data_IF_559258868070
#
_entry.id   IF_559258868070
#
_cell.length_a   1.000
_cell.length_b   1.000
_cell.length_c   1.000
_cell.angle_alpha   90.00
_cell.angle_beta   90.00
_cell.angle_gamma   90.00
#
_symmetry.space_group_name_H-M   'P 1'
#
loop_
_entity.id
_entity.type
_entity.pdbx_description
1 polymer ?
#
# COMPACT_ATOMS: atom_id res chain seq x y z
N UNK A 1 55.72 -11.67 -12.41
CA UNK A 1 56.38 -11.05 -11.40
C UNK A 1 55.68 -10.45 -9.92
N UNK A 2 55.26 -11.29 -9.16
CA UNK A 2 56.12 -11.00 -8.05
C UNK A 2 54.51 -10.23 -7.04
N UNK A 3 53.84 -10.69 -6.33
CA UNK A 3 53.93 -11.28 -4.97
C UNK A 3 53.09 -10.01 -3.91
N UNK A 4 52.02 -10.61 -2.75
CA UNK A 4 51.94 -11.48 -1.86
C UNK A 4 51.01 -11.18 -0.82
N UNK A 5 50.02 -11.75 -0.68
CA UNK A 5 49.47 -11.88 0.69
C UNK A 5 50.26 -11.65 1.78
N UNK A 6 49.78 -11.38 2.87
CA UNK A 6 48.58 -11.10 3.16
C UNK A 6 48.78 -10.52 5.15
N UNK A 7 47.84 -9.90 5.49
CA UNK A 7 47.79 -10.32 7.19
C UNK A 7 46.36 -10.00 7.96
N UNK A 8 45.86 -11.38 7.98
CA UNK A 8 45.52 -11.80 9.07
C UNK A 8 45.71 -12.08 10.02
N UNK A 9 45.65 -11.14 11.77
CA UNK A 9 45.76 -11.00 12.75
C UNK A 9 44.25 -10.31 13.67
N UNK A 10 43.91 -11.44 14.24
CA UNK A 10 43.62 -11.56 15.83
C UNK A 10 43.15 -10.20 16.71
N UNK A 11 42.44 -9.79 17.16
CA UNK A 11 41.99 -9.36 18.39
C UNK A 11 40.75 -10.14 18.73
N UNK A 12 41.44 -11.29 20.15
CA UNK A 12 40.55 -12.21 20.94
C UNK A 12 40.83 -11.56 22.26
N UNK A 13 39.53 -11.03 23.47
CA UNK A 13 39.52 -11.29 24.51
C UNK A 13 39.52 -10.03 24.71
N UNK A 14 38.29 -9.16 25.30
CA UNK A 14 37.95 -9.58 26.48
C UNK A 14 35.86 -8.94 26.93
N UNK A 15 35.39 -10.04 27.38
CA UNK A 15 34.03 -9.95 27.89
C UNK A 15 34.34 -8.96 29.24
N UNK A 16 33.51 -8.34 30.07
CA UNK A 16 33.48 -8.30 31.42
C UNK A 16 31.66 -8.81 31.41
N UNK A 17 31.52 -10.00 32.36
CA UNK A 17 30.06 -10.03 32.96
C UNK A 17 29.82 -8.83 34.00
N UNK A 18 28.50 -8.42 33.37
CA UNK A 18 27.91 -7.45 34.80
C UNK A 18 26.52 -8.43 34.80
N UNK A 19 26.91 -8.75 36.58
CA UNK A 19 25.97 -9.33 37.15
C UNK A 19 24.77 -8.34 37.59
N UNK A 20 24.06 -8.20 37.10
CA UNK A 20 23.07 -7.27 37.61
C UNK A 20 22.42 -8.01 38.43
N UNK A 21 22.34 -7.56 39.69
CA UNK A 21 21.32 -7.91 40.99
C UNK A 21 19.96 -7.45 41.13
N UNK A 22 19.21 -8.07 40.80
CA UNK A 22 17.36 -7.52 40.88
C UNK A 22 17.15 -7.77 42.43
N UNK A 23 17.28 -7.06 42.94
CA UNK A 23 16.55 -6.43 44.25
C UNK A 23 15.10 -6.60 44.08
N UNK A 24 14.69 -7.76 44.46
CA UNK A 24 13.36 -7.59 44.99
C UNK A 24 12.35 -7.30 46.02
N UNK A 25 12.51 -6.04 45.91
CA UNK A 25 11.60 -5.14 47.21
C UNK A 25 10.00 -5.47 47.56
N UNK A 26 9.92 -6.42 48.06
CA UNK A 26 8.78 -6.58 48.57
C UNK A 26 8.29 -5.80 49.78
N UNK A 27 7.28 -5.12 49.16
CA UNK A 27 6.79 -4.32 50.34
C UNK A 27 5.60 -4.79 50.57
N UNK A 28 5.02 -5.04 51.99
CA UNK A 28 4.51 -5.91 52.50
C UNK A 28 3.37 -4.84 53.26
N UNK A 29 1.79 -4.74 52.21
CA UNK A 29 1.13 -3.59 52.99
C UNK A 29 0.23 -3.99 53.67
N UNK A 30 0.42 -3.92 54.95
CA UNK A 30 -0.83 -4.42 55.83
C UNK A 30 -2.52 -4.35 56.01
N UNK A 31 -2.74 -5.30 55.25
CA UNK A 31 -4.42 -5.13 55.16
C UNK A 31 -5.24 -4.64 56.49
N UNK A 32 -5.79 -3.68 56.38
CA UNK A 32 -7.15 -3.21 57.39
C UNK A 32 -7.66 -3.25 56.37
N UNK A 33 -8.76 -4.27 57.07
CA UNK A 33 -10.03 -4.67 56.15
C UNK A 33 -10.93 -3.78 56.61
N UNK A 34 -11.36 -2.61 55.69
CA UNK A 34 -12.64 -2.04 55.74
C UNK A 34 -13.57 -2.76 54.38
N UNK A 35 -15.02 -3.43 54.79
CA UNK A 35 -15.77 -3.60 54.16
C UNK A 35 -16.27 -2.23 53.31
N UNK A 36 -15.76 -2.64 52.25
CA UNK A 36 -16.61 -1.78 51.15
C UNK A 36 -17.12 -2.95 49.96
N UNK A 37 -17.99 -2.63 49.58
CA UNK A 37 -19.13 -3.44 48.31
C UNK A 37 -18.38 -3.38 47.14
N UNK A 38 -18.49 -4.84 47.03
CA UNK A 38 -17.76 -4.90 45.63
C UNK A 38 -18.84 -4.05 44.39
N UNK A 39 -18.64 -2.95 43.83
CA UNK A 39 -18.16 -2.52 42.50
C UNK A 39 -17.67 -3.46 41.88
N UNK A 40 -17.85 -4.06 41.09
CA UNK A 40 -17.43 -4.95 39.83
C UNK A 40 -17.48 -3.97 38.63
N UNK A 41 -16.35 -3.16 38.57
CA UNK A 41 -16.03 -2.31 37.57
C UNK A 41 -16.54 -3.23 36.10
N UNK A 42 -17.49 -3.59 35.05
CA UNK A 42 -17.34 -3.63 34.49
C UNK A 42 -16.53 -3.07 33.57
N UNK A 43 -15.40 -3.72 32.97
CA UNK A 43 -14.37 -3.22 32.18
C UNK A 43 -15.77 -2.99 30.64
N UNK A 44 -16.16 -1.81 30.66
CA UNK A 44 -17.13 -2.08 29.70
C UNK A 44 -16.63 -1.71 28.29
N UNK A 45 -17.45 -2.59 27.52
CA UNK A 45 -17.88 -3.33 26.42
C UNK A 45 -16.93 -2.11 24.98
N UNK A 46 -17.49 -0.71 25.55
CA UNK A 46 -17.04 0.19 24.64
C UNK A 46 -15.42 0.62 24.67
N UNK A 47 -14.22 0.19 25.58
CA UNK A 47 -13.05 0.18 25.26
C UNK A 47 -12.95 -0.55 24.63
N UNK A 48 -13.30 -1.90 24.41
CA UNK A 48 -12.65 -2.85 23.50
C UNK A 48 -13.07 -3.10 22.04
N UNK A 49 -14.23 -1.81 21.65
CA UNK A 49 -14.43 -1.59 20.64
C UNK A 49 -14.10 -0.61 19.86
N UNK A 50 -13.19 0.55 20.79
CA UNK A 50 -12.47 1.18 20.36
C UNK A 50 -10.81 0.85 19.77
N UNK A 51 -10.56 -0.14 20.80
CA UNK A 51 -9.06 -0.87 20.25
C UNK A 51 -8.93 -1.29 19.38
N UNK A 52 -10.15 -2.03 18.82
CA UNK A 52 -10.44 -2.74 17.85
C UNK A 52 -10.41 -2.14 16.63
N UNK A 53 -11.68 -0.73 16.66
CA UNK A 53 -11.23 0.25 15.20
C UNK A 53 -9.98 0.90 15.40
N UNK A 54 -9.31 1.03 16.44
CA UNK A 54 -7.85 1.41 16.06
C UNK A 54 -7.11 0.37 15.48
N UNK A 55 -6.96 -0.63 15.72
CA UNK A 55 -6.10 -1.79 15.32
C UNK A 55 -6.92 -1.77 14.00
N UNK A 56 -8.08 -1.89 13.28
CA UNK A 56 -8.64 -1.65 12.26
C UNK A 56 -8.33 -0.47 11.03
N UNK A 57 -7.96 0.73 11.81
CA UNK A 57 -7.25 1.69 10.66
C UNK A 57 -6.03 1.84 10.39
N UNK A 58 -5.22 1.10 11.59
CA UNK A 58 -3.73 1.01 11.64
C UNK A 58 -3.19 0.02 10.33
N UNK A 59 -4.20 -1.12 10.43
CA UNK A 59 -3.73 -2.23 9.31
C UNK A 59 -4.36 -1.48 8.20
N UNK A 60 -5.16 -0.69 8.13
CA UNK A 60 -5.39 -0.11 6.99
C UNK A 60 -4.55 1.13 6.00
N UNK A 61 -3.69 1.42 7.29
CA UNK A 61 -2.75 2.59 6.73
C UNK A 61 -1.78 1.95 6.28
N UNK A 62 -1.09 0.39 7.61
CA UNK A 62 -0.27 0.17 6.74
C UNK A 62 -0.14 -0.34 5.11
N UNK A 63 -1.43 -1.26 5.01
CA UNK A 63 -1.58 -1.90 3.77
C UNK A 63 -1.63 -1.05 2.70
N UNK A 64 -2.48 -0.05 2.54
CA UNK A 64 -1.95 1.49 2.09
C UNK A 64 -0.69 1.84 1.97
N UNK A 65 -0.17 1.78 2.29
CA UNK A 65 1.40 2.03 2.32
C UNK A 65 2.14 1.12 1.59
N UNK A 66 1.88 -0.16 1.66
CA UNK A 66 2.38 -1.54 1.30
C UNK A 66 2.14 -1.44 -0.50
N UNK A 67 0.18 -1.21 -0.59
CA UNK A 67 0.27 -1.28 -1.58
C UNK A 67 1.01 -0.01 -2.91
N UNK A 68 0.85 1.04 -1.90
CA UNK A 68 1.35 2.44 -2.45
C UNK A 68 3.00 1.57 -2.76
N UNK A 69 3.80 1.51 -2.07
CA UNK A 69 5.47 0.96 -2.12
C UNK A 69 5.71 0.39 -3.41
N UNK A 70 4.46 -0.82 -3.37
CA UNK A 70 4.39 -1.51 -5.20
C UNK A 70 4.05 -0.87 -6.47
N UNK A 71 3.60 -0.16 -6.01
CA UNK A 71 2.85 0.81 -7.21
C UNK A 71 4.18 2.19 -7.86
N UNK A 72 4.61 2.59 -6.66
CA UNK A 72 5.78 3.54 -6.96
C UNK A 72 6.90 2.90 -7.87
N UNK A 73 7.11 1.46 -7.14
CA UNK A 73 8.23 0.40 -7.88
C UNK A 73 7.61 0.75 -9.16
N UNK A 74 6.91 0.07 -9.56
CA UNK A 74 6.07 -0.35 -10.97
C UNK A 74 6.21 1.16 -11.33
N UNK A 75 5.73 2.23 -11.15
CA UNK A 75 5.79 3.20 -11.84
C UNK A 75 7.41 3.33 -12.30
N UNK A 76 8.55 3.83 -11.43
CA UNK A 76 9.49 3.69 -11.47
C UNK A 76 10.09 2.94 -12.75
N UNK A 77 10.13 1.75 -12.81
CA UNK A 77 10.48 0.99 -13.56
C UNK A 77 10.32 1.39 -15.20
N UNK A 78 8.90 1.62 -14.63
CA UNK A 78 7.66 2.21 -16.74
C UNK A 78 7.75 3.41 -16.73
N UNK A 79 8.16 4.49 -15.79
CA UNK A 79 8.29 5.54 -15.99
C UNK A 79 8.52 6.16 -17.27
N UNK A 80 8.40 6.99 -18.00
CA UNK A 80 8.53 7.89 -19.78
C UNK A 80 8.18 6.48 -20.77
N UNK A 81 7.75 5.39 -20.41
CA UNK A 81 7.66 4.17 -21.66
C UNK A 81 6.35 4.98 -22.02
N UNK A 82 6.23 5.05 -23.55
CA UNK A 82 5.55 5.61 -24.65
C UNK A 82 4.62 4.79 -24.62
N UNK A 83 3.31 5.62 -24.91
CA UNK A 83 1.80 4.94 -25.25
C UNK A 83 2.02 4.36 -26.26
N UNK A 84 1.28 3.16 -26.83
CA UNK A 84 1.05 2.79 -28.10
C UNK A 84 0.08 1.68 -28.17
N UNK A 85 -1.35 2.36 -28.34
CA UNK A 85 -2.28 0.96 -28.74
C UNK A 85 -2.41 -0.22 -28.99
N UNK A 86 -2.78 -1.13 -28.39
CA UNK A 86 -2.36 -2.17 -28.45
C UNK A 86 -1.17 -2.82 -27.81
N UNK A 87 -0.08 -1.97 -27.24
CA UNK A 87 0.85 -2.13 -26.82
C UNK A 87 1.05 -2.93 -25.61
N UNK A 88 1.86 -3.82 -25.06
CA UNK A 88 1.87 -4.46 -24.04
C UNK A 88 3.36 -4.71 -23.71
N UNK A 89 4.32 -3.65 -23.80
CA UNK A 89 5.67 -4.42 -23.43
C UNK A 89 6.88 -2.75 -23.84
N UNK A 90 7.83 -2.50 -23.39
CA UNK A 90 8.76 -1.50 -23.21
C UNK A 90 8.91 -0.58 -24.35
N UNK A 91 8.38 -1.30 -25.54
CA UNK A 91 8.71 -0.66 -26.95
C UNK A 91 7.41 0.43 -26.72
N UNK A 92 6.34 0.42 -25.89
CA UNK A 92 4.77 0.99 -26.16
C UNK A 92 3.88 0.17 -25.20
N UNK A 93 2.91 0.97 -24.15
CA UNK A 93 2.50 0.16 -23.38
C UNK A 93 1.42 0.80 -23.56
N UNK A 94 -0.42 0.82 -23.79
CA UNK A 94 -1.70 1.40 -23.18
C UNK A 94 -1.94 1.41 -21.98
N UNK A 95 -2.76 1.68 -21.72
CA UNK A 95 -3.45 2.32 -20.16
C UNK A 95 -3.67 0.95 -19.83
N UNK A 96 -4.47 -0.02 -20.53
CA UNK A 96 -5.06 -1.48 -19.80
C UNK A 96 -3.73 -2.20 -19.44
N UNK A 97 -3.19 -2.21 -20.65
CA UNK A 97 -1.92 -3.31 -20.35
C UNK A 97 -1.24 -2.82 -19.03
N UNK A 98 -0.62 -1.73 -18.87
CA UNK A 98 0.07 -1.43 -18.10
C UNK A 98 -1.13 -1.57 -16.72
N UNK A 99 -2.23 -1.41 -16.61
CA UNK A 99 -2.89 -2.03 -15.42
C UNK A 99 -2.55 -3.41 -15.16
N UNK A 100 -3.20 -4.30 -16.47
CA UNK A 100 -3.08 -6.10 -16.27
C UNK A 100 -1.39 -6.10 -15.86
N UNK A 101 -0.25 -5.37 -16.23
CA UNK A 101 0.97 -6.08 -16.01
C UNK A 101 1.70 -5.60 -14.51
N UNK A 102 1.05 -4.20 -14.03
CA UNK A 102 1.16 -3.90 -12.80
C UNK A 102 0.39 -4.71 -11.61
N UNK A 103 -0.57 -5.16 -12.19
CA UNK A 103 -1.27 -6.13 -10.84
C UNK A 103 -1.11 -7.24 -11.14
N UNK A 104 -0.69 -8.32 -12.02
CA UNK A 104 0.23 -9.44 -12.06
C UNK A 104 1.48 -9.16 -11.66
N UNK A 105 2.33 -8.34 -11.71
CA UNK A 105 4.22 -8.14 -11.38
C UNK A 105 3.70 -8.15 -9.48
N UNK A 106 3.10 -7.14 -9.62
CA UNK A 106 2.98 -6.66 -8.03
C UNK A 106 1.91 -7.30 -6.93
N UNK A 107 0.92 -7.71 -7.01
CA UNK A 107 0.19 -8.18 -6.70
C UNK A 107 -0.59 -10.07 -6.81
N UNK A 108 0.06 -10.24 -7.83
CA UNK A 108 -0.25 -11.58 -8.77
C UNK A 108 -1.67 -12.02 -8.71
N UNK A 109 -2.42 -10.86 -9.29
CA UNK A 109 -4.05 -10.86 -9.52
C UNK A 109 -3.68 -10.29 -11.17
N UNK A 110 -4.32 -11.39 -11.99
CA UNK A 110 -4.79 -11.56 -13.17
C UNK A 110 -5.99 -10.51 -13.75
N UNK A 111 -5.47 -9.47 -14.69
CA UNK A 111 -7.19 -8.11 -14.90
C UNK A 111 -6.98 -8.59 -16.43
N UNK A 112 -8.32 -8.44 -16.92
CA UNK A 112 -8.63 -8.33 -17.98
C UNK A 112 -7.99 -7.77 -19.04
N UNK A 113 -7.73 -7.84 -19.99
CA UNK A 113 -6.64 -6.95 -21.23
C UNK A 113 -7.10 -6.21 -21.70
N UNK A 114 -8.13 -5.62 -21.87
CA UNK A 114 -8.56 -4.34 -22.26
C UNK A 114 -9.73 -3.86 -21.30
N UNK A 115 -9.43 -2.33 -21.25
CA UNK A 115 -10.31 -1.54 -20.10
C UNK A 115 -11.72 -1.50 -19.98
N UNK A 116 -12.53 -2.27 -21.13
CA UNK A 116 -13.96 -2.59 -21.24
C UNK A 116 -13.82 -3.51 -20.32
N UNK A 117 -13.24 -4.59 -20.53
CA UNK A 117 -13.08 -5.75 -18.87
C UNK A 117 -13.21 -5.46 -17.78
N UNK A 118 -12.05 -4.71 -17.59
CA UNK A 118 -11.31 -4.17 -16.39
C UNK A 118 -12.52 -3.10 -15.21
N UNK A 119 -13.12 -2.69 -16.34
CA UNK A 119 -14.37 -1.91 -16.00
C UNK A 119 -15.53 -2.82 -15.30
N UNK A 120 -15.94 -3.87 -15.65
CA UNK A 120 -16.46 -4.96 -15.11
C UNK A 120 -15.89 -5.91 -14.13
N UNK A 121 -14.48 -5.80 -13.73
CA UNK A 121 -14.02 -6.42 -12.89
C UNK A 121 -14.48 -5.75 -11.06
N UNK A 122 -14.31 -6.90 -10.23
CA UNK A 122 -14.41 -6.14 -9.07
C UNK A 122 -15.49 -5.52 -8.38
N UNK A 123 -15.48 -5.14 -7.49
CA UNK A 123 -16.77 -3.93 -6.62
C UNK A 123 -15.97 -2.23 -7.25
N UNK A 124 -17.73 -2.53 -7.52
CA UNK A 124 -18.13 -0.62 -8.01
C UNK A 124 -17.85 -0.06 -6.50
N UNK A 125 -17.03 1.05 -6.51
CA UNK A 125 -17.30 2.01 -5.38
C UNK A 125 -17.13 3.42 -5.71
N UNK A 126 -17.64 4.28 -4.71
CA UNK A 126 -17.57 5.82 -4.92
C UNK A 126 -16.51 6.87 -4.92
N UNK A 127 -16.41 7.43 -5.73
CA UNK A 127 -15.27 8.37 -5.55
C UNK A 127 -14.87 8.77 -4.20
N UNK A 128 -15.74 9.17 -3.46
CA UNK A 128 -15.10 9.49 -1.60
C UNK A 128 -14.62 7.88 -0.65
N UNK A 129 -14.67 6.90 -1.71
CA UNK A 129 -14.08 5.68 -1.06
C UNK A 129 -13.30 5.11 -1.47
N UNK A 130 -12.35 5.94 -2.46
CA UNK A 130 -11.04 6.31 -3.31
C UNK A 130 -10.04 5.19 -2.29
N UNK A 131 -9.52 4.45 -2.84
CA UNK A 131 -8.47 3.58 -1.94
C UNK A 131 -7.25 3.35 -2.70
N UNK A 132 -6.11 3.34 -2.68
CA UNK A 132 -4.66 3.05 -3.12
C UNK A 132 -4.90 1.72 -3.45
N UNK A 133 -4.29 1.22 -5.32
CA UNK A 133 -4.39 0.45 -5.70
C UNK A 133 -6.10 0.12 -6.40
N UNK A 134 -7.01 1.41 -6.26
CA UNK A 134 -8.75 1.26 -7.11
C UNK A 134 -8.04 1.75 -8.52
N UNK A 135 -8.86 0.91 -9.02
CA UNK A 135 -9.09 1.08 -10.91
C UNK A 135 -9.65 2.66 -10.84
N UNK A 136 -9.03 3.47 -11.32
CA UNK A 136 -9.39 4.63 -11.95
C UNK A 136 -10.09 5.28 -13.46
N UNK A 137 -11.26 5.10 -13.84
CA UNK A 137 -11.72 5.16 -15.09
C UNK A 137 -12.59 6.47 -15.45
N UNK A 138 -11.99 6.82 -16.21
CA UNK A 138 -12.12 8.54 -17.65
C UNK A 138 -12.94 8.11 -18.67
N UNK A 139 -13.74 8.89 -19.21
CA UNK A 139 -14.26 9.23 -20.34
C UNK A 139 -13.08 9.32 -21.56
N UNK A 140 -11.80 9.39 -21.98
CA UNK A 140 -10.70 9.63 -22.34
C UNK A 140 -10.24 8.82 -23.45
N UNK A 141 -9.14 9.29 -23.96
CA UNK A 141 -7.93 8.78 -24.60
C UNK A 141 -8.44 8.02 -26.32
N UNK A 142 -7.92 7.46 -27.27
CA UNK A 142 -7.96 7.28 -28.53
C UNK A 142 -9.60 6.70 -28.76
N UNK A 143 -9.58 5.89 -27.64
CA UNK A 143 -11.35 4.86 -27.74
C UNK A 143 -12.18 5.10 -26.97
N UNK A 144 -12.26 6.18 -26.48
CA UNK A 144 -12.98 6.82 -25.44
C UNK A 144 -13.12 6.14 -24.04
N UNK A 145 -12.16 5.71 -23.60
CA UNK A 145 -11.74 4.88 -22.36
C UNK A 145 -10.62 4.85 -22.16
N UNK A 146 -10.30 5.05 -20.97
CA UNK A 146 -9.03 5.10 -20.08
C UNK A 146 -9.00 4.84 -18.75
N UNK A 147 -8.33 4.24 -18.17
CA UNK A 147 -7.86 3.58 -16.94
C UNK A 147 -6.73 3.83 -16.42
N UNK A 148 -6.20 4.29 -15.01
CA UNK A 148 -5.34 4.10 -13.69
C UNK A 148 -5.55 3.72 -12.90
N UNK A 149 -4.53 3.69 -11.81
CA UNK A 149 -4.53 2.99 -10.32
C UNK A 149 -4.54 4.03 -9.54
N UNK A 150 -5.23 4.33 -8.96
CA UNK A 150 -5.61 5.39 -7.15
C UNK A 150 -4.30 5.22 -6.92
N UNK A 151 -3.23 5.99 -6.36
CA UNK A 151 -1.99 6.01 -5.51
C UNK A 151 -2.47 7.03 -4.36
N UNK A 152 -3.59 7.51 -3.89
CA UNK A 152 -4.03 8.23 -2.93
C UNK A 152 -4.17 9.91 -3.23
N UNK A 153 -4.30 10.85 -2.08
CA UNK A 153 -4.07 12.55 -2.59
C UNK A 153 -4.59 12.42 -3.93
N UNK A 154 -5.85 12.14 -4.27
CA UNK A 154 -6.22 12.70 -6.08
C UNK A 154 -4.97 12.05 -7.20
N UNK A 155 -3.96 11.21 -6.52
CA UNK A 155 -3.44 11.19 -7.84
C UNK A 155 -3.17 9.65 -8.29
N UNK A 156 -2.74 9.37 -9.13
CA UNK A 156 -3.28 8.45 -10.28
C UNK A 156 -1.58 7.76 -11.15
N UNK A 157 -1.82 6.79 -11.03
CA UNK A 157 -0.39 6.33 -12.24
C UNK A 157 -1.41 5.64 -13.19
N UNK A 158 -0.59 6.24 -14.67
CA UNK A 158 -1.57 5.49 -16.29
C UNK A 158 -0.48 5.46 -16.91
N UNK A 159 -0.50 5.07 -18.00
CA UNK A 159 0.08 5.25 -19.66
C UNK A 159 -0.61 6.26 -20.71
N UNK A 160 -0.07 7.39 -20.03
CA UNK A 160 -0.86 8.83 -20.65
C UNK A 160 -0.71 8.94 -22.16
N UNK A 161 -1.32 9.22 -23.20
CA UNK A 161 -1.51 9.01 -24.61
C UNK A 161 -0.44 10.17 -25.09
N UNK A 162 -0.01 11.09 -24.17
CA UNK A 162 1.08 12.32 -24.87
C UNK A 162 2.19 12.01 -24.06
N UNK A 163 2.44 11.24 -22.70
CA UNK A 163 3.49 11.59 -21.71
C UNK A 163 4.00 10.30 -21.30
N UNK A 164 3.41 9.06 -22.53
CA UNK A 164 3.50 7.58 -21.45
C UNK A 164 3.35 7.61 -20.15
N UNK A 165 4.23 5.99 -19.65
CA UNK A 165 3.57 6.11 -18.28
C UNK A 165 4.10 7.17 -17.55
N UNK A 166 3.45 7.97 -16.48
CA UNK A 166 3.17 8.77 -15.86
C UNK A 166 2.13 8.82 -14.35
N UNK A 167 2.24 9.78 -13.76
CA UNK A 167 1.18 10.16 -12.57
C UNK A 167 0.71 11.52 -12.90
N UNK A 168 -0.78 11.71 -12.70
CA UNK A 168 -1.34 12.60 -13.00
C UNK A 168 -2.80 12.99 -11.84
N UNK A 169 -3.01 13.98 -11.96
CA UNK A 169 -4.05 14.16 -10.30
C UNK A 169 -5.29 14.16 -11.12
N UNK A 170 -6.33 13.63 -10.53
CA UNK A 170 -7.78 13.43 -10.77
C UNK A 170 -8.61 14.89 -10.70
N UNK A 171 -7.83 16.29 -9.90
CA UNK A 171 -8.49 17.10 -9.75
C UNK A 171 -7.53 18.45 -11.31
N UNK A 172 -7.06 17.63 -12.07
CA UNK A 172 -6.59 18.60 -13.06
C UNK A 172 -8.39 18.61 -14.21
N UNK A 173 -8.33 19.57 -14.50
CA UNK A 173 -9.50 20.20 -15.32
C UNK A 173 -9.99 18.59 -16.27
N UNK A 174 -8.78 18.99 -16.96
CA UNK A 174 -8.74 17.38 -18.15
C UNK A 174 -9.49 16.47 -17.47
N UNK A 175 -9.00 15.46 -16.42
CA UNK A 175 -9.43 14.15 -15.83
C UNK A 175 -10.52 14.63 -14.55
N UNK A 176 -11.14 15.70 -14.06
CA UNK A 176 -11.89 15.98 -13.02
C UNK A 176 -13.58 15.52 -13.91
N UNK A 177 -13.11 16.58 -15.39
CA UNK A 177 -14.82 16.53 -16.28
C UNK A 177 -15.01 14.84 -17.13
N UNK A 178 -13.62 13.89 -16.90
CA UNK A 178 -13.68 13.04 -17.52
C UNK A 178 -13.83 11.81 -16.48
N UNK A 179 -13.51 11.85 -15.39
CA UNK A 179 -13.77 10.69 -14.43
C UNK A 179 -15.34 10.12 -14.92
N UNK A 180 -15.21 8.76 -14.53
CA UNK A 180 -16.68 7.92 -14.77
C UNK A 180 -16.77 7.14 -13.93
N UNK A 181 -15.79 6.32 -12.87
CA UNK A 181 -16.16 5.13 -11.97
C UNK A 181 -14.89 4.84 -11.61
N UNK A 182 -14.76 3.66 -10.24
CA UNK A 182 -13.56 3.08 -10.06
C UNK A 182 -14.12 1.92 -9.27
N UNK A 183 -13.02 1.27 -9.34
CA UNK A 183 -13.71 -0.47 -9.34
C UNK A 183 -12.37 -0.73 -8.56
N UNK A 184 -12.72 -1.72 -7.15
CA UNK A 184 -11.44 -1.99 -6.19
C UNK A 184 -11.70 -3.43 -6.86
N UNK A 185 -10.56 -3.88 -7.13
CA UNK A 185 -9.99 -4.93 -7.29
C UNK A 185 -9.34 -6.14 -6.42
N UNK A 186 -8.38 -5.36 -5.46
CA UNK A 186 -7.70 -5.91 -4.48
C UNK A 186 -8.88 -5.85 -3.34
N UNK A 187 -8.67 -7.34 -3.17
CA UNK A 187 -9.94 -7.97 -1.71
C UNK A 187 -9.24 -7.62 -0.46
N UNK A 188 -9.46 -7.82 0.84
CA UNK A 188 -9.10 -7.23 2.35
C UNK A 188 -8.59 -9.03 2.33
N UNK A 189 -7.43 -9.39 2.14
CA UNK A 189 -6.95 -10.35 2.58
C UNK A 189 -6.95 -10.62 4.28
#
# INVERSE_FOLDING_TARGET
MVKSQPLLRYILRVAPAIAVAVLLSACSSTSTARNMHSETHAVGSGDLSSLQASQDEFETMVRNLDVKSRLMDQYASWKGVRYRLGGSTRKGIDCSAFVQRTFREQFGLELPRSTSEQQETGKSISRAQLRTGDLVLFRAGSTGRHVGIYLGNNQFVHASTSSGVTISSMDEPYWKKRYNEARRVLSRS
#
